data_IF_900942964158
#
_entry.id   IF_900942964158
#
_cell.length_a   1.000
_cell.length_b   1.000
_cell.length_c   1.000
_cell.angle_alpha   90.00
_cell.angle_beta   90.00
_cell.angle_gamma   90.00
#
_symmetry.space_group_name_H-M   'P 1'
#
loop_
_entity.id
_entity.type
_entity.pdbx_description
1 polymer ?
#
# COMPACT_ATOMS: atom_id res chain seq x y z
N UNK A 1 27.10 -22.44 50.95
CA UNK A 1 25.81 -22.44 49.83
C UNK A 1 25.57 -23.10 49.03
N UNK A 2 23.92 -23.44 49.37
CA UNK A 2 23.32 -24.53 48.33
C UNK A 2 23.17 -24.23 47.00
N UNK A 3 23.98 -25.24 45.99
CA UNK A 3 23.99 -24.87 45.17
C UNK A 3 22.36 -25.26 44.56
N UNK A 4 21.29 -24.93 44.19
CA UNK A 4 20.56 -25.12 43.48
C UNK A 4 20.48 -25.85 42.03
N UNK A 5 20.17 -26.75 41.52
CA UNK A 5 20.23 -27.05 40.19
C UNK A 5 18.56 -26.88 40.03
N UNK A 6 18.69 -26.80 38.65
CA UNK A 6 17.23 -27.05 38.08
C UNK A 6 17.04 -28.48 38.04
N UNK A 7 15.56 -28.55 37.78
CA UNK A 7 15.26 -29.98 37.65
C UNK A 7 15.07 -30.36 36.16
N UNK A 8 14.98 -31.53 35.40
CA UNK A 8 14.70 -31.96 34.31
C UNK A 8 12.89 -31.52 34.31
N UNK A 9 11.88 -31.41 35.14
CA UNK A 9 10.82 -31.20 34.66
C UNK A 9 10.77 -29.73 34.31
N UNK A 10 11.26 -29.07 35.21
CA UNK A 10 11.47 -27.47 35.03
C UNK A 10 11.94 -26.96 33.96
N UNK A 11 12.92 -27.25 33.24
CA UNK A 11 13.17 -27.40 31.94
C UNK A 11 12.29 -27.68 30.85
N UNK A 12 11.65 -29.08 30.91
CA UNK A 12 10.54 -29.74 30.22
C UNK A 12 9.17 -28.47 30.26
N UNK A 13 9.26 -28.45 31.31
CA UNK A 13 7.93 -26.89 31.49
C UNK A 13 8.27 -25.72 30.89
N UNK A 14 9.55 -25.62 31.09
CA UNK A 14 10.11 -24.00 29.87
C UNK A 14 10.17 -24.31 28.96
N UNK A 15 10.90 -25.37 27.97
CA UNK A 15 10.68 -25.74 26.63
C UNK A 15 8.82 -25.72 25.86
N UNK A 16 8.13 -26.48 26.78
CA UNK A 16 6.61 -26.28 26.39
C UNK A 16 6.21 -24.99 26.46
N UNK A 17 6.45 -24.54 27.51
CA UNK A 17 5.69 -22.88 27.57
C UNK A 17 6.40 -21.97 26.15
N UNK A 18 7.48 -22.24 25.62
CA UNK A 18 8.25 -21.65 24.88
C UNK A 18 7.73 -21.85 23.58
N UNK A 19 7.54 -23.19 23.39
CA UNK A 19 7.02 -23.43 21.82
C UNK A 19 5.42 -23.46 21.99
N UNK A 20 5.03 -23.01 22.94
CA UNK A 20 3.46 -22.76 22.90
C UNK A 20 3.10 -21.50 22.81
N UNK A 21 4.07 -20.57 23.05
CA UNK A 21 4.30 -19.03 22.69
C UNK A 21 4.50 -18.97 21.33
N UNK A 22 5.78 -19.15 21.05
CA UNK A 22 6.39 -19.42 19.42
C UNK A 22 4.96 -19.91 18.17
N UNK A 23 4.19 -21.08 19.15
CA UNK A 23 3.29 -21.70 18.03
C UNK A 23 2.13 -20.78 18.22
N UNK A 24 1.51 -19.61 18.99
CA UNK A 24 0.76 -18.72 18.77
C UNK A 24 1.50 -17.49 18.19
N UNK A 25 2.52 -17.13 18.36
CA UNK A 25 3.01 -16.07 17.60
C UNK A 25 2.66 -16.11 16.40
N UNK A 26 3.26 -17.66 15.33
CA UNK A 26 3.07 -17.42 13.73
C UNK A 26 1.81 -17.26 13.46
N UNK A 27 0.75 -17.67 14.29
CA UNK A 27 -0.63 -17.29 13.90
C UNK A 27 -0.84 -15.50 13.40
N UNK A 28 -0.58 -15.33 14.34
CA UNK A 28 -0.81 -13.77 14.73
C UNK A 28 0.22 -12.85 13.46
N UNK A 29 1.19 -13.27 12.89
CA UNK A 29 2.23 -12.66 12.04
C UNK A 29 1.74 -12.96 10.79
N UNK A 30 0.91 -13.95 10.34
CA UNK A 30 0.80 -14.54 9.20
C UNK A 30 -0.34 -13.42 8.60
N UNK A 31 -1.72 -12.61 9.03
CA UNK A 31 -2.37 -12.04 9.05
C UNK A 31 -1.91 -10.63 8.83
N UNK A 32 -0.65 -10.31 9.39
CA UNK A 32 -0.67 -8.99 9.48
C UNK A 32 0.33 -8.32 9.02
N UNK A 33 1.05 -8.84 8.40
CA UNK A 33 2.10 -8.33 7.35
C UNK A 33 1.46 -7.97 5.72
N UNK A 34 0.59 -8.68 4.99
CA UNK A 34 0.12 -8.03 4.21
C UNK A 34 -0.62 -7.15 4.32
N UNK A 35 -1.39 -6.84 5.48
CA UNK A 35 -2.30 -5.96 5.49
C UNK A 35 -1.28 -4.33 5.79
N UNK A 36 0.40 -4.57 6.32
CA UNK A 36 1.17 -3.43 6.77
C UNK A 36 1.42 -3.14 5.21
N UNK A 37 1.88 -4.39 4.31
CA UNK A 37 2.21 -4.09 3.04
C UNK A 37 1.10 -3.11 2.27
N UNK A 38 -0.20 -3.23 2.24
CA UNK A 38 -1.50 -2.84 1.84
C UNK A 38 -1.02 -0.92 2.40
N UNK A 39 -0.73 -0.88 3.53
CA UNK A 39 -1.01 0.35 4.03
C UNK A 39 0.07 1.22 3.70
N UNK A 40 1.41 0.19 3.66
CA UNK A 40 2.40 1.31 3.09
C UNK A 40 2.51 1.99 1.34
N UNK A 41 1.75 0.96 1.11
CA UNK A 41 1.58 0.92 -0.69
C UNK A 41 0.90 2.05 -0.74
N UNK A 42 -0.32 2.59 0.12
CA UNK A 42 -1.40 3.41 0.01
C UNK A 42 -0.41 4.79 0.08
N UNK A 43 0.21 4.50 1.06
CA UNK A 43 1.00 5.82 2.03
C UNK A 43 2.04 6.14 0.64
N UNK A 44 2.48 5.03 0.24
CA UNK A 44 3.35 5.28 -1.04
C UNK A 44 3.06 5.67 -2.43
N UNK A 45 1.83 5.30 -2.95
CA UNK A 45 1.16 6.23 -3.86
C UNK A 45 0.86 7.15 -3.94
N UNK A 46 0.14 7.80 -2.51
CA UNK A 46 -0.60 9.75 -2.23
C UNK A 46 0.87 10.20 -2.44
N UNK A 47 2.10 9.92 -1.43
CA UNK A 47 3.12 10.71 -1.51
C UNK A 47 3.65 10.83 -3.22
N UNK A 48 3.46 9.73 -4.09
CA UNK A 48 4.07 10.15 -5.15
C UNK A 48 2.59 10.81 -6.20
N UNK A 49 1.79 10.56 -5.87
CA UNK A 49 0.73 11.65 -5.89
C UNK A 49 0.66 12.85 -5.86
N UNK A 50 1.75 13.06 -4.66
CA UNK A 50 1.50 14.48 -4.31
C UNK A 50 3.06 15.48 -5.02
N UNK A 51 4.01 14.13 -5.14
CA UNK A 51 4.80 14.34 -5.83
C UNK A 51 5.25 14.78 -7.36
N UNK A 52 4.38 14.10 -8.26
CA UNK A 52 4.09 14.54 -9.80
C UNK A 52 3.93 15.64 -9.89
N UNK A 53 2.13 16.11 -8.80
CA UNK A 53 1.84 17.48 -8.61
C UNK A 53 2.56 18.54 -8.35
N UNK A 54 3.68 18.22 -7.38
CA UNK A 54 5.05 19.36 -7.01
C UNK A 54 5.92 19.56 -7.91
N UNK A 55 6.09 18.55 -8.92
CA UNK A 55 6.94 18.80 -10.37
C UNK A 55 5.84 19.19 -11.66
N UNK A 56 4.83 18.94 -11.50
CA UNK A 56 4.04 19.74 -12.65
C UNK A 56 4.52 20.58 -12.17
N UNK A 57 4.19 21.85 -11.01
CA UNK A 57 4.24 22.75 -10.64
C UNK A 57 5.41 23.35 -11.15
N UNK A 58 6.37 23.35 -10.60
CA UNK A 58 7.81 23.18 -10.26
C UNK A 58 8.48 23.28 -12.00
N UNK A 59 8.45 22.38 -12.62
CA UNK A 59 8.85 22.42 -14.36
C UNK A 59 8.01 23.03 -14.60
N UNK A 60 6.63 23.40 -14.95
CA UNK A 60 5.58 24.32 -15.45
C UNK A 60 5.52 23.25 -17.07
N UNK A 61 5.23 22.16 -16.66
CA UNK A 61 5.02 20.90 -17.68
C UNK A 61 3.91 19.66 -16.51
N UNK A 62 3.63 19.32 -17.78
CA UNK A 62 2.34 18.07 -17.10
C UNK A 62 3.39 16.75 -16.74
N UNK A 63 2.96 15.82 -15.62
CA UNK A 63 3.32 14.91 -15.19
C UNK A 63 1.86 13.55 -14.99
N UNK A 64 2.76 12.94 -15.27
CA UNK A 64 1.50 11.36 -15.58
C UNK A 64 1.65 10.76 -14.32
N UNK A 65 0.83 10.12 -13.19
CA UNK A 65 0.83 9.18 -13.01
C UNK A 65 0.26 7.64 -13.41
N UNK A 66 1.19 6.58 -13.47
CA UNK A 66 0.70 5.65 -14.27
C UNK A 66 0.31 5.06 -13.68
N UNK A 67 -1.01 3.99 -13.08
CA UNK A 67 -1.54 3.07 -12.42
C UNK A 67 -1.49 1.56 -14.09
N UNK A 68 -0.99 0.65 -13.76
CA UNK A 68 -0.87 -0.46 -14.50
C UNK A 68 -1.32 -1.74 -13.86
N UNK A 69 -2.94 -1.46 -14.01
CA UNK A 69 -3.28 -2.75 -13.51
C UNK A 69 -2.87 -4.49 -14.20
N UNK A 70 -2.71 -4.03 -15.38
CA UNK A 70 -2.85 -5.22 -15.96
C UNK A 70 -1.16 -5.85 -15.76
N UNK A 71 0.28 -5.02 -15.18
CA UNK A 71 1.26 -5.33 -14.84
C UNK A 71 1.59 -5.63 -13.72
N UNK A 72 0.49 -5.01 -12.77
CA UNK A 72 0.86 -3.94 -11.49
C UNK A 72 1.71 -3.71 -11.07
N UNK A 73 2.06 -2.53 -11.79
CA UNK A 73 2.79 -1.47 -11.68
C UNK A 73 2.50 0.08 -11.68
N UNK A 74 2.73 0.96 -10.50
CA UNK A 74 2.36 2.54 -10.20
C UNK A 74 4.20 2.53 -10.45
N UNK A 75 3.83 4.34 -11.01
CA UNK A 75 5.06 5.11 -10.78
C UNK A 75 4.13 6.60 -11.73
N UNK A 76 5.86 7.26 -11.72
CA UNK A 76 5.56 8.43 -11.88
C UNK A 76 6.18 8.56 -13.57
N UNK A 77 5.70 9.02 -14.69
CA UNK A 77 6.15 9.02 -16.03
C UNK A 77 7.40 9.20 -16.11
N UNK A 78 8.57 8.46 -16.99
CA UNK A 78 9.72 8.97 -16.59
C UNK A 78 10.95 8.51 -15.63
N UNK A 79 10.16 8.71 -14.41
CA UNK A 79 10.76 8.16 -12.90
C UNK A 79 10.83 6.88 -12.14
N UNK A 80 10.28 5.99 -13.12
CA UNK A 80 10.63 4.70 -12.90
C UNK A 80 9.08 4.02 -12.42
N UNK A 81 8.82 2.87 -12.00
CA UNK A 81 7.57 2.18 -11.25
C UNK A 81 7.84 1.23 -10.54
N UNK A 82 6.73 1.13 -9.54
CA UNK A 82 6.72 0.20 -8.28
C UNK A 82 5.84 -0.68 -8.70
N UNK A 83 6.07 -2.23 -8.08
CA UNK A 83 5.13 -3.20 -8.01
C UNK A 83 4.21 -3.08 -6.51
N UNK A 84 2.86 -3.77 -7.14
CA UNK A 84 1.86 -3.12 -6.06
C UNK A 84 1.71 -5.19 -5.01
N UNK A 85 1.69 -5.10 -4.03
CA UNK A 85 1.80 -6.54 -3.43
C UNK A 85 1.17 -7.40 -4.02
N UNK A 86 2.04 -8.33 -4.01
CA UNK A 86 1.01 -9.35 -5.18
C UNK A 86 -0.38 -10.15 -4.33
N UNK A 87 -0.71 -9.94 -3.18
CA UNK A 87 -1.94 -10.46 -2.51
C UNK A 87 -3.27 -9.39 -2.56
N UNK A 88 -2.69 -7.70 -3.01
CA UNK A 88 -3.46 -6.60 -3.45
C UNK A 88 -4.04 -6.96 -4.24
N UNK A 89 -5.53 -6.48 -3.86
CA UNK A 89 -6.99 -6.52 -5.17
C UNK A 89 -6.90 -4.97 -5.61
N UNK A 90 -6.57 -4.91 -6.48
CA UNK A 90 -6.52 -3.12 -7.01
C UNK A 90 -7.75 -2.57 -8.31
N UNK A 91 -8.20 -1.81 -7.92
CA UNK A 91 -9.19 -1.17 -8.88
C UNK A 91 -9.07 0.22 -8.62
N UNK A 92 -9.53 0.60 -10.06
CA UNK A 92 -10.21 2.45 -10.03
C UNK A 92 -11.29 2.89 -10.23
N UNK A 93 -11.86 3.60 -9.74
CA UNK A 93 -13.03 4.38 -10.07
C UNK A 93 -12.49 5.61 -10.63
N UNK A 94 -12.99 5.75 -11.81
CA UNK A 94 -12.91 6.71 -12.92
C UNK A 94 -14.93 7.33 -12.67
N UNK A 95 -14.36 8.69 -12.37
CA UNK A 95 -16.07 9.65 -12.01
C UNK A 95 -16.58 9.17 -14.01
N UNK A 96 -16.01 9.21 -14.54
CA UNK A 96 -16.80 9.01 -16.32
C UNK A 96 -16.86 7.30 -16.95
N UNK A 97 -15.99 6.71 -16.39
CA UNK A 97 -15.98 5.30 -16.70
C UNK A 97 -16.28 4.56 -16.02
N UNK A 98 -16.29 5.12 -14.75
CA UNK A 98 -16.69 3.97 -13.55
C UNK A 98 -15.42 3.20 -13.13
N UNK A 99 -16.13 1.79 -13.01
CA UNK A 99 -14.72 1.02 -12.33
C UNK A 99 -14.21 0.21 -12.90
N UNK A 100 -12.79 0.55 -12.99
CA UNK A 100 -11.80 -0.01 -13.94
C UNK A 100 -11.08 -0.97 -13.41
N UNK A 101 -10.60 -2.18 -13.55
CA UNK A 101 -10.00 -3.96 -13.23
C UNK A 101 -8.72 -3.51 -13.89
N UNK A 102 -8.61 -3.24 -15.13
CA UNK A 102 -7.73 -3.80 -15.94
C UNK A 102 -7.52 -2.36 -16.92
N UNK A 103 -6.01 -2.68 -17.72
CA UNK A 103 -5.53 -2.00 -18.43
C UNK A 103 -4.34 -0.41 -17.81
N UNK A 104 -3.94 0.58 -18.22
CA UNK A 104 -3.54 1.51 -17.57
C UNK A 104 -4.31 2.71 -17.34
N UNK A 105 -4.40 2.84 -16.49
CA UNK A 105 -5.12 4.20 -16.19
C UNK A 105 -4.32 5.92 -16.18
N UNK A 106 -3.99 6.50 -16.31
CA UNK A 106 -2.92 7.69 -16.43
C UNK A 106 -3.65 8.21 -15.41
N UNK A 107 -3.23 9.12 -14.48
CA UNK A 107 -3.21 10.47 -13.51
C UNK A 107 -2.50 11.54 -13.78
N UNK A 108 -3.04 12.52 -14.94
CA UNK A 108 -2.70 13.81 -15.20
C UNK A 108 -2.54 14.44 -14.49
N UNK A 109 -1.50 15.66 -14.08
CA UNK A 109 -1.06 16.59 -13.27
C UNK A 109 -0.45 18.11 -14.67
N UNK A 110 -1.90 18.89 -14.10
CA UNK A 110 -1.59 20.35 -14.98
C UNK A 110 -0.40 21.24 -14.27
N UNK A 111 0.30 21.97 -14.94
CA UNK A 111 0.56 22.75 -14.23
C UNK A 111 0.05 24.12 -13.57
N UNK A 112 -0.90 24.13 -14.16
CA UNK A 112 -2.09 25.19 -13.63
C UNK A 112 -2.94 24.62 -12.14
N UNK A 113 -2.07 22.89 -11.83
CA UNK A 113 -3.08 22.63 -10.37
C UNK A 113 -3.95 21.95 -10.84
N UNK A 114 -4.65 21.76 -12.18
CA UNK A 114 -5.62 21.27 -12.22
C UNK A 114 -5.31 19.14 -12.10
N UNK A 115 -5.99 18.60 -12.03
CA UNK A 115 -5.49 17.07 -12.13
C UNK A 115 -6.76 16.39 -13.28
N UNK A 116 -6.50 15.38 -13.94
CA UNK A 116 -7.69 14.14 -14.32
C UNK A 116 -7.25 13.10 -13.67
N UNK A 117 -8.05 12.28 -12.95
CA UNK A 117 -8.14 11.10 -11.94
C UNK A 117 -9.05 10.36 -11.27
N UNK A 118 -8.94 9.77 -10.91
CA UNK A 118 -10.04 8.93 -10.02
C UNK A 118 -9.35 8.45 -8.90
N UNK A 119 -10.43 7.58 -7.97
CA UNK A 119 -10.17 7.05 -6.45
C UNK A 119 -9.53 5.38 -7.07
N UNK A 120 -8.28 5.59 -6.29
CA UNK A 120 -7.82 4.39 -6.74
C UNK A 120 -8.20 3.56 -5.43
N UNK A 121 -8.26 2.29 -5.61
CA UNK A 121 -9.13 1.12 -4.25
C UNK A 121 -7.96 -0.35 -4.20
N UNK A 122 -7.36 -0.67 -2.87
CA UNK A 122 -6.69 -1.43 -2.74
C UNK A 122 -7.29 -2.21 -1.47
N UNK A 123 -7.42 -3.45 -1.82
CA UNK A 123 -8.30 -4.20 -0.92
C UNK A 123 -7.29 -5.82 -0.78
N UNK A 124 -7.30 -6.13 0.13
CA UNK A 124 -6.86 -7.13 1.09
C UNK A 124 -8.08 -7.84 2.27
N UNK A 125 -8.20 -8.98 1.87
CA UNK A 125 -9.09 -9.72 2.97
C UNK A 125 -10.53 -8.93 3.28
N UNK A 126 -10.68 -8.34 4.25
CA UNK A 126 -11.50 -7.15 5.09
C UNK A 126 -11.05 -6.01 4.77
N UNK A 127 -9.27 -5.64 4.62
CA UNK A 127 -8.75 -4.15 4.48
C UNK A 127 -9.10 -3.31 3.41
N UNK A 128 -9.38 -2.24 3.22
CA UNK A 128 -10.14 -1.52 1.95
C UNK A 128 -9.38 -0.19 2.51
N UNK A 129 -8.31 0.09 1.32
CA UNK A 129 -7.82 1.61 1.36
C UNK A 129 -8.05 1.97 0.16
N UNK A 130 -8.54 3.41 0.01
CA UNK A 130 -9.11 4.53 -0.79
C UNK A 130 -8.12 5.60 -1.33
N UNK A 131 -7.67 5.72 -1.93
CA UNK A 131 -6.69 7.08 -2.07
C UNK A 131 -7.54 7.67 -2.99
N UNK A 132 -8.16 8.71 -2.95
CA UNK A 132 -9.28 9.92 -2.96
C UNK A 132 -8.37 10.89 -3.13
N UNK A 133 -8.49 11.27 -5.20
CA UNK A 133 -8.17 12.81 -5.44
C UNK A 133 -8.98 13.30 -5.97
N UNK A 134 -8.81 14.76 -5.02
CA UNK A 134 -9.98 16.09 -5.51
C UNK A 134 -9.18 16.38 -6.92
N UNK A 135 -10.21 16.89 -8.20
CA UNK A 135 -9.79 17.35 -8.98
C UNK A 135 -9.41 18.64 -9.38
N UNK A 136 -10.11 19.61 -8.08
CA UNK A 136 -10.23 21.32 -7.63
C UNK A 136 -9.12 21.41 -6.97
N UNK A 137 -9.33 20.81 -5.99
CA UNK A 137 -7.54 21.20 -4.80
C UNK A 137 -6.30 20.21 -5.43
N UNK A 138 -6.87 19.01 -5.78
CA UNK A 138 -5.35 17.88 -5.55
C UNK A 138 -4.81 17.70 -4.84
N UNK A 139 -6.32 17.73 -3.61
CA UNK A 139 -5.97 17.18 -2.40
C UNK A 139 -6.28 15.54 -2.35
N UNK A 140 -4.99 14.74 -1.89
CA UNK A 140 -4.70 13.20 -1.49
C UNK A 140 -5.27 13.09 -0.06
N UNK A 141 -6.45 12.11 -0.23
CA UNK A 141 -6.89 11.77 1.11
C UNK A 141 -7.11 10.09 0.96
N UNK A 142 -6.34 9.48 2.06
CA UNK A 142 -6.56 7.96 2.51
C UNK A 142 -7.51 7.53 3.26
N UNK A 143 -8.62 6.67 2.96
CA UNK A 143 -9.73 6.19 4.24
C UNK A 143 -9.29 4.78 3.99
#
# INVERSE_FOLDING_TARGET
MKKNGFTLLEIIIVLFLVTLILGLSTVFFAGYLPSAKVNATGREISGMIRHARSLARMNMESRTVMIDLDNRTYGIEGLGTKSFPPDAFIRVIDPFSGEIIRGKYPIVFNPTGGMSGGTIILSWGKKVIRIETDPITGAVLIR
#
